data_IF_406833584027
#
_entry.id   IF_406833584027
#
_cell.length_a   1.000
_cell.length_b   1.000
_cell.length_c   1.000
_cell.angle_alpha   90.00
_cell.angle_beta   90.00
_cell.angle_gamma   90.00
#
_symmetry.space_group_name_H-M   'P 1'
#
loop_
_entity.id
_entity.type
_entity.pdbx_description
1 polymer ?
#
# COMPACT_ATOMS: atom_id res chain seq x y z
N UNK A 1 -3.99 12.82 -15.47
CA UNK A 1 -3.03 13.41 -14.05
C UNK A 1 -2.52 11.98 -13.13
N UNK A 2 -3.40 11.78 -12.58
CA UNK A 2 -2.97 10.54 -11.58
C UNK A 2 -2.74 9.55 -11.82
N UNK A 3 -3.19 8.90 -13.15
CA UNK A 3 -2.56 7.74 -13.67
C UNK A 3 -1.53 8.13 -14.45
N UNK A 4 -0.67 9.14 -14.48
CA UNK A 4 0.49 9.34 -14.99
C UNK A 4 1.86 9.56 -13.68
N UNK A 5 0.79 9.87 -12.68
CA UNK A 5 1.33 10.02 -10.89
C UNK A 5 2.05 8.22 -11.33
N UNK A 6 1.12 7.64 -10.79
CA UNK A 6 0.56 6.46 -10.96
C UNK A 6 1.84 5.52 -11.96
N UNK A 7 1.94 5.57 -13.08
CA UNK A 7 2.60 5.37 -14.14
C UNK A 7 4.07 5.55 -13.61
N UNK A 8 4.72 6.90 -13.09
CA UNK A 8 5.63 7.13 -12.62
C UNK A 8 6.21 6.83 -11.51
N UNK A 9 5.07 6.29 -9.98
CA UNK A 9 5.64 5.67 -9.47
C UNK A 9 5.44 4.26 -9.42
N UNK A 10 4.98 3.94 -10.49
CA UNK A 10 5.45 1.98 -10.44
C UNK A 10 6.52 1.93 -11.28
N UNK A 11 7.01 2.62 -12.07
CA UNK A 11 8.54 2.43 -13.24
C UNK A 11 9.60 3.05 -12.20
N UNK A 12 9.34 3.88 -11.03
CA UNK A 12 10.38 4.31 -10.26
C UNK A 12 10.78 2.99 -9.41
N UNK A 13 9.19 2.49 -9.11
CA UNK A 13 9.73 1.18 -7.93
C UNK A 13 9.76 -0.05 -8.43
N UNK A 14 9.78 -0.52 -10.14
CA UNK A 14 10.11 -1.37 -10.51
C UNK A 14 11.55 -1.61 -10.99
N UNK A 15 12.07 -0.44 -11.63
CA UNK A 15 13.36 -0.14 -12.14
C UNK A 15 14.27 -0.89 -11.48
N UNK A 16 15.13 -1.93 -11.98
CA UNK A 16 16.05 -2.67 -11.73
C UNK A 16 15.61 -3.57 -9.99
N UNK A 17 14.37 -4.16 -9.82
CA UNK A 17 13.70 -3.94 -8.26
C UNK A 17 14.35 -5.49 -8.20
N UNK A 18 14.93 -6.26 -8.70
CA UNK A 18 15.93 -7.31 -8.48
C UNK A 18 17.65 -7.27 -8.00
N UNK A 19 17.60 -5.95 -8.40
CA UNK A 19 19.30 -5.58 -8.17
C UNK A 19 19.18 -4.43 -7.15
N UNK A 20 18.53 -3.34 -6.92
CA UNK A 20 18.50 -2.57 -5.73
C UNK A 20 17.57 -2.37 -5.11
N UNK A 21 17.64 -2.92 -3.95
CA UNK A 21 19.05 -3.00 -3.03
C UNK A 21 19.35 -4.25 -3.12
N UNK A 22 20.50 -4.07 -2.94
CA UNK A 22 21.63 -4.65 -3.16
C UNK A 22 20.95 -6.23 -2.19
N UNK A 23 20.94 -7.55 -2.65
CA UNK A 23 21.30 -8.43 -1.79
C UNK A 23 19.52 -8.83 -1.20
N UNK A 24 19.32 -9.82 -0.47
CA UNK A 24 18.45 -9.96 0.67
C UNK A 24 18.87 -9.73 2.50
N UNK A 25 17.68 -8.92 2.48
CA UNK A 25 17.63 -8.88 3.85
C UNK A 25 17.22 -9.68 4.88
N UNK A 26 17.44 -10.11 6.35
CA UNK A 26 17.10 -11.48 6.80
C UNK A 26 15.44 -11.37 6.74
N UNK A 27 15.14 -10.27 6.69
CA UNK A 27 13.28 -10.20 6.63
C UNK A 27 12.82 -10.32 5.50
N UNK A 28 13.78 -10.34 4.37
CA UNK A 28 12.85 -10.23 3.27
C UNK A 28 13.16 -11.98 2.92
N UNK A 29 14.10 -12.57 3.22
CA UNK A 29 14.84 -14.05 3.03
C UNK A 29 13.54 -14.61 3.58
N UNK A 30 13.35 -14.71 4.99
CA UNK A 30 12.18 -15.22 6.20
C UNK A 30 10.84 -15.21 4.83
N UNK A 31 10.50 -14.29 4.84
CA UNK A 31 9.29 -13.92 4.07
C UNK A 31 9.12 -14.70 2.92
N UNK A 32 10.01 -15.02 2.25
CA UNK A 32 10.12 -15.53 0.50
C UNK A 32 10.51 -17.06 1.12
N UNK A 33 10.72 -17.66 2.51
CA UNK A 33 10.63 -18.90 2.42
C UNK A 33 9.49 -19.38 3.57
N UNK A 34 8.75 -18.30 4.44
CA UNK A 34 7.22 -18.95 4.44
C UNK A 34 6.16 -18.72 3.21
N UNK A 35 6.46 -17.96 2.03
CA UNK A 35 5.65 -18.24 1.43
C UNK A 35 6.34 -19.10 0.37
N UNK A 36 7.46 -19.88 0.39
CA UNK A 36 7.44 -20.99 -0.43
C UNK A 36 6.98 -22.40 0.44
N UNK A 37 6.93 -21.91 1.60
CA UNK A 37 6.38 -23.25 2.66
C UNK A 37 5.05 -23.39 2.87
N UNK A 38 4.35 -22.40 2.29
CA UNK A 38 3.09 -22.09 2.20
C UNK A 38 2.61 -22.66 0.84
N UNK A 39 3.93 -21.87 -0.41
CA UNK A 39 3.39 -23.47 -1.81
C UNK A 39 3.55 -24.43 -1.72
N UNK A 40 4.13 -25.32 -0.71
CA UNK A 40 4.63 -26.69 -0.55
C UNK A 40 2.91 -27.38 0.64
N UNK A 41 2.40 -26.56 0.55
CA UNK A 41 1.22 -27.20 1.74
C UNK A 41 1.72 -26.62 3.32
N UNK A 42 2.60 -25.72 3.36
CA UNK A 42 2.36 -25.97 5.06
C UNK A 42 1.38 -24.48 5.07
N UNK A 43 0.47 -24.74 5.46
CA UNK A 43 -0.70 -23.27 5.75
C UNK A 43 -0.29 -23.18 7.41
N UNK A 44 -0.18 -21.75 7.91
CA UNK A 44 0.13 -21.52 9.27
C UNK A 44 -0.76 -20.27 9.02
N UNK A 45 -1.41 -20.32 10.69
CA UNK A 45 -1.88 -18.73 10.74
C UNK A 45 -1.12 -17.94 11.63
N UNK A 46 -0.11 -18.37 11.61
CA UNK A 46 1.09 -17.81 13.08
C UNK A 46 2.56 -17.81 12.31
N UNK A 47 3.25 -17.15 11.83
CA UNK A 47 4.30 -17.47 11.35
C UNK A 47 6.03 -16.85 12.30
N UNK A 48 5.86 -17.69 12.98
CA UNK A 48 7.30 -17.99 13.81
C UNK A 48 8.81 -16.93 13.43
N UNK A 49 8.89 -17.18 12.18
CA UNK A 49 9.99 -16.25 11.27
C UNK A 49 9.72 -14.45 12.11
N UNK A 50 10.98 -14.08 11.58
CA UNK A 50 10.75 -12.60 11.93
C UNK A 50 10.40 -12.09 13.05
N UNK A 51 10.56 -12.94 14.33
CA UNK A 51 10.00 -12.63 15.70
C UNK A 51 8.37 -12.99 15.50
N UNK A 52 8.17 -13.35 15.22
CA UNK A 52 6.60 -13.71 14.70
C UNK A 52 5.49 -12.59 13.45
N UNK A 53 5.05 -13.33 12.99
CA UNK A 53 3.97 -12.53 11.91
C UNK A 53 2.56 -12.76 11.79
N UNK A 54 2.20 -12.35 11.80
CA UNK A 54 0.67 -12.53 11.04
C UNK A 54 0.41 -12.97 9.29
N UNK A 55 -0.37 -13.57 9.16
CA UNK A 55 -0.43 -14.25 7.87
C UNK A 55 -0.53 -13.93 6.54
N UNK A 56 -1.34 -12.17 6.49
CA UNK A 56 -1.77 -11.77 5.35
C UNK A 56 -0.45 -11.13 4.28
N UNK A 57 0.79 -11.08 5.14
CA UNK A 57 1.60 -10.80 4.37
C UNK A 57 2.62 -12.26 3.06
N UNK A 58 3.02 -13.24 4.16
CA UNK A 58 3.29 -14.38 3.60
C UNK A 58 2.52 -15.14 2.49
N UNK A 59 1.30 -15.20 3.04
CA UNK A 59 0.39 -15.31 1.59
C UNK A 59 0.48 -14.61 0.62
N UNK A 60 0.11 -12.98 0.58
CA UNK A 60 0.15 -11.87 -0.48
C UNK A 60 1.61 -12.57 -1.59
N UNK A 61 2.65 -12.76 -0.35
CA UNK A 61 4.09 -13.04 -1.53
C UNK A 61 4.30 -14.61 -2.43
N UNK A 62 3.31 -15.20 -1.20
CA UNK A 62 2.98 -16.68 -1.61
C UNK A 62 2.35 -16.32 -3.17
N UNK A 63 0.99 -15.96 -2.92
CA UNK A 63 0.45 -15.77 -4.54
C UNK A 63 0.93 -14.79 -5.48
N UNK A 64 1.95 -13.91 -5.21
CA UNK A 64 2.72 -13.36 -6.38
C UNK A 64 3.98 -14.21 -6.78
N UNK A 65 4.44 -15.40 -5.84
CA UNK A 65 5.27 -15.62 -5.82
C UNK A 65 4.65 -17.58 -7.12
N UNK A 66 3.22 -17.39 -6.46
CA UNK A 66 2.34 -18.80 -7.43
C UNK A 66 2.46 -18.10 -9.01
N UNK A 67 2.06 -16.55 -9.21
CA UNK A 67 1.68 -16.20 -10.31
C UNK A 67 3.15 -15.82 -11.56
N UNK A 68 3.87 -15.13 -10.75
CA UNK A 68 5.29 -14.91 -11.25
C UNK A 68 6.42 -15.87 -11.42
N UNK A 69 6.73 -16.73 -10.78
CA UNK A 69 7.60 -17.93 -10.37
C UNK A 69 8.05 -17.36 -8.87
N UNK A 70 9.37 -18.45 -8.01
CA UNK A 70 9.91 -17.99 -7.00
C UNK A 70 11.06 -17.75 -7.07
N UNK A 71 11.22 -16.20 -7.48
CA UNK A 71 12.21 -15.44 -7.01
C UNK A 71 11.88 -13.94 -6.66
N UNK A 72 12.97 -13.11 -6.21
CA UNK A 72 13.16 -11.95 -5.67
C UNK A 72 12.52 -11.15 -6.40
N UNK A 73 11.71 -10.57 -7.91
CA UNK A 73 11.29 -9.72 -8.17
C UNK A 73 9.77 -9.98 -7.66
N UNK A 74 8.90 -11.12 -7.63
CA UNK A 74 7.86 -11.60 -7.31
C UNK A 74 7.65 -11.07 -5.71
N UNK A 75 8.98 -11.92 -4.79
CA UNK A 75 8.84 -11.42 -3.89
C UNK A 75 8.74 -9.78 -3.43
N UNK A 76 9.28 -8.83 -3.93
CA UNK A 76 9.36 -7.57 -3.74
C UNK A 76 8.34 -6.69 -4.37
N UNK A 77 7.61 -7.69 -5.18
CA UNK A 77 6.82 -6.50 -6.53
C UNK A 77 5.41 -6.21 -5.20
N UNK A 78 4.95 -7.42 -4.16
CA UNK A 78 4.14 -7.24 -3.03
C UNK A 78 4.08 -5.94 -2.56
N UNK A 79 5.28 -5.26 -2.37
CA UNK A 79 5.14 -3.97 -1.52
C UNK A 79 4.93 -3.22 -2.49
N UNK A 80 5.78 -3.40 -3.50
CA UNK A 80 5.53 -2.21 -4.70
C UNK A 80 3.91 -2.24 -5.28
N UNK A 81 3.02 -2.54 -5.03
CA UNK A 81 1.54 -2.70 -5.35
C UNK A 81 1.03 -2.33 -4.20
N UNK A 82 1.30 -2.71 -2.64
CA UNK A 82 1.13 -2.15 -1.52
C UNK A 82 1.62 -0.26 -1.73
N UNK A 83 2.45 -0.11 -1.47
CA UNK A 83 3.02 1.19 -2.37
C UNK A 83 2.26 2.26 -3.42
N UNK A 84 2.23 1.06 -4.64
CA UNK A 84 0.94 2.31 -5.20
C UNK A 84 -0.22 2.49 -4.93
N UNK A 85 -0.84 1.55 -4.01
CA UNK A 85 -1.93 1.59 -3.57
C UNK A 85 -2.36 2.64 -2.25
N UNK A 86 -1.00 2.66 -1.55
CA UNK A 86 -0.66 3.71 -0.53
C UNK A 86 -1.06 5.23 -1.61
N UNK A 87 -0.15 5.35 -2.76
CA UNK A 87 -0.17 6.77 -3.36
C UNK A 87 -1.54 6.68 -4.01
N UNK A 88 -2.41 6.32 -4.23
CA UNK A 88 -3.64 6.36 -4.38
C UNK A 88 -5.04 6.62 -3.81
N UNK A 89 -4.71 5.50 -2.50
CA UNK A 89 -5.64 5.67 -1.52
C UNK A 89 -5.65 7.94 -0.98
N UNK A 90 -4.24 7.49 -0.69
CA UNK A 90 -4.05 9.10 -0.54
C UNK A 90 -4.79 10.27 -0.86
N UNK A 91 -4.92 9.65 -2.79
CA UNK A 91 -5.20 11.13 -3.63
C UNK A 91 -6.79 10.65 -3.56
N UNK A 92 -7.30 9.65 -2.77
CA UNK A 92 -8.57 9.83 -3.49
C UNK A 92 -9.33 10.13 -2.18
N UNK A 93 -8.50 10.40 -0.94
CA UNK A 93 -8.92 10.60 0.59
C UNK A 93 -8.86 11.96 0.40
N UNK A 94 -7.40 12.95 -0.60
CA UNK A 94 -7.37 14.00 -0.10
C UNK A 94 -8.45 14.60 -1.14
N UNK A 95 -8.75 14.61 -2.17
CA UNK A 95 -9.15 15.30 -3.32
C UNK A 95 -10.50 15.77 -2.68
N UNK A 96 -11.29 15.14 -2.72
CA UNK A 96 -12.53 15.97 -1.99
C UNK A 96 -12.54 17.08 -0.47
N UNK A 97 -11.10 16.43 -0.04
CA UNK A 97 -11.26 17.43 1.04
C UNK A 97 -10.44 18.56 1.28
N UNK A 98 -9.38 18.72 -0.10
CA UNK A 98 -8.35 19.63 -0.26
C UNK A 98 -7.94 20.46 -1.61
N UNK A 99 -9.18 19.79 -2.37
CA UNK A 99 -9.28 19.79 -3.90
C UNK A 99 -8.14 19.38 -4.68
N UNK A 100 -8.05 19.20 -5.72
CA UNK A 100 -7.61 17.97 -7.09
C UNK A 100 -6.20 18.49 -7.21
N UNK A 101 -5.68 19.46 -6.95
CA UNK A 101 -4.57 20.02 -7.31
C UNK A 101 -3.85 19.82 -5.83
N UNK A 102 -4.60 19.87 -4.72
CA UNK A 102 -3.39 19.65 -3.27
C UNK A 102 -3.12 17.78 -3.48
N UNK A 103 -4.41 17.11 -3.51
CA UNK A 103 -4.40 15.20 -4.06
C UNK A 103 -3.55 15.23 -4.93
N UNK A 104 -3.07 15.79 -5.90
CA UNK A 104 -2.08 15.16 -7.15
C UNK A 104 -0.91 15.81 -6.83
N UNK A 105 -0.40 17.11 -5.87
CA UNK A 105 0.61 17.50 -5.27
C UNK A 105 1.17 16.34 -4.51
N UNK A 106 0.26 15.82 -3.36
CA UNK A 106 1.04 15.01 -2.29
C UNK A 106 0.98 13.58 -3.02
N UNK A 107 0.10 13.27 -3.53
CA UNK A 107 0.35 11.84 -4.45
C UNK A 107 1.24 11.61 -5.28
N UNK A 108 2.12 12.99 -6.22
CA UNK A 108 3.44 13.26 -6.73
C UNK A 108 4.50 12.97 -6.03
N UNK A 109 4.66 13.81 -4.66
CA UNK A 109 5.43 13.54 -3.27
C UNK A 109 5.79 12.44 -3.00
N UNK A 110 4.58 11.76 -2.85
CA UNK A 110 4.54 10.46 -1.99
C UNK A 110 5.02 9.50 -3.80
N UNK A 111 4.87 9.76 -4.45
CA UNK A 111 5.60 8.73 -5.65
C UNK A 111 7.21 8.73 -5.27
N UNK A 112 7.41 10.01 -5.74
CA UNK A 112 8.85 10.25 -5.44
C UNK A 112 9.86 10.19 -4.03
N UNK A 113 9.16 10.90 -3.29
CA UNK A 113 10.09 10.40 -2.27
C UNK A 113 10.63 9.37 -1.55
N UNK A 114 12.00 9.97 -1.15
CA UNK A 114 13.08 8.94 -0.85
C UNK A 114 12.19 7.67 -0.09
N UNK A 115 11.74 7.93 1.84
CA UNK A 115 11.48 7.02 2.38
C UNK A 115 10.38 5.99 1.82
N UNK A 116 8.98 6.35 1.15
CA UNK A 116 8.08 5.85 0.42
C UNK A 116 8.42 4.83 -0.80
N UNK A 117 9.42 5.48 -1.26
CA UNK A 117 10.12 4.91 -2.22
C UNK A 117 10.94 3.83 -2.03
N UNK A 118 11.94 3.76 -1.11
CA UNK A 118 12.86 2.68 -0.73
C UNK A 118 12.21 1.75 -0.10
N UNK A 119 11.17 2.25 1.09
CA UNK A 119 10.34 1.03 1.58
C UNK A 119 9.69 0.40 0.79
N UNK A 120 8.95 0.64 -0.59
CA UNK A 120 8.27 -0.02 -0.95
C UNK A 120 8.93 -0.85 -2.20
N UNK A 121 10.30 -1.24 -2.00
CA UNK A 121 10.95 -2.06 -2.74
C UNK A 121 11.81 -3.20 -2.28
N UNK A 122 11.59 -3.18 -0.77
CA UNK A 122 11.81 -4.24 0.00
C UNK A 122 10.64 -4.92 0.24
N UNK A 123 10.94 -6.29 0.79
CA UNK A 123 9.90 -7.10 0.51
C UNK A 123 9.95 -7.27 2.67
N UNK A 124 9.26 -6.31 3.00
CA UNK A 124 9.04 -6.24 4.21
C UNK A 124 7.39 -5.98 4.93
N UNK A 125 6.90 -7.02 5.61
CA UNK A 125 5.50 -6.58 6.57
C UNK A 125 5.14 -5.55 6.11
N UNK A 126 5.92 -4.46 7.03
CA UNK A 126 5.74 -3.14 7.13
C UNK A 126 5.47 -2.38 6.07
N UNK A 127 5.83 -2.74 5.34
CA UNK A 127 5.54 -1.89 3.77
C UNK A 127 4.25 -1.92 3.31
N UNK A 128 2.83 -2.65 3.68
CA UNK A 128 1.64 -2.60 3.51
C UNK A 128 1.31 -1.71 4.63
N UNK A 129 1.40 -1.24 5.57
CA UNK A 129 1.17 -0.50 6.21
C UNK A 129 0.33 0.75 5.89
N UNK A 130 1.43 1.88 5.03
CA UNK A 130 0.84 3.00 4.41
C UNK A 130 -0.47 3.05 3.63
N UNK A 131 -0.52 1.85 3.30
CA UNK A 131 -1.62 1.46 2.59
C UNK A 131 -3.09 1.28 3.39
N UNK A 132 -3.17 0.63 4.55
CA UNK A 132 -4.09 0.17 5.59
C UNK A 132 -4.22 0.97 6.48
N UNK A 133 -3.42 2.23 6.77
CA UNK A 133 -4.05 3.11 7.25
C UNK A 133 -4.34 4.29 6.80
N UNK A 134 -3.84 4.90 5.31
CA UNK A 134 -4.48 5.10 4.18
C UNK A 134 -6.47 5.11 3.74
N UNK A 135 -6.26 3.59 3.46
CA UNK A 135 -7.80 3.08 3.64
C UNK A 135 -8.46 3.38 5.16
N UNK A 136 -7.60 2.67 6.40
CA UNK A 136 -8.65 2.91 7.98
C UNK A 136 -9.31 4.31 7.37
N UNK A 137 -8.31 5.62 7.30
CA UNK A 137 -8.40 7.13 7.32
C UNK A 137 -9.76 7.13 6.39
N UNK A 138 -9.57 7.20 4.89
CA UNK A 138 -10.65 6.94 4.04
C UNK A 138 -12.04 6.56 4.76
N UNK A 139 -11.86 5.00 5.16
CA UNK A 139 -13.18 4.40 5.45
C UNK A 139 -13.58 5.13 6.49
N UNK A 140 -12.88 5.91 7.28
CA UNK A 140 -13.53 6.52 8.67
C UNK A 140 -14.21 7.99 8.72
N UNK A 141 -13.52 8.96 7.25
CA UNK A 141 -13.89 9.50 6.94
C UNK A 141 -15.57 9.25 5.90
N UNK A 142 -15.61 8.38 5.14
CA UNK A 142 -16.84 7.72 4.63
C UNK A 142 -17.62 7.67 5.59
N UNK A 143 -17.59 7.25 6.66
CA UNK A 143 -18.31 6.47 8.07
C UNK A 143 -18.81 8.22 8.52
N UNK A 144 -18.36 9.07 8.57
CA UNK A 144 -18.20 10.54 9.35
C UNK A 144 -19.51 11.36 8.41
N UNK A 145 -18.99 11.47 6.88
CA UNK A 145 -19.75 11.42 5.79
C UNK A 145 -21.34 11.49 5.68
N UNK A 146 -21.61 9.81 5.79
CA UNK A 146 -22.65 9.37 5.96
C UNK A 146 -23.54 9.64 7.20
N UNK A 147 -22.64 9.85 7.80
CA UNK A 147 -23.84 9.99 9.76
C UNK A 147 -24.76 11.08 9.62
N UNK A 148 -26.23 10.86 9.96
CA UNK A 148 -27.55 11.57 9.17
C UNK A 148 -27.38 12.74 10.14
N UNK A 149 -26.62 13.41 11.02
CA UNK A 149 -26.51 14.90 11.63
C UNK A 149 -25.65 15.75 10.61
N UNK A 150 -24.95 15.55 10.05
CA UNK A 150 -24.26 16.14 9.09
C UNK A 150 -25.24 16.79 7.62
N UNK A 151 -25.76 15.68 7.43
CA UNK A 151 -26.81 15.86 6.36
C UNK A 151 -27.78 17.00 6.63
N UNK A 152 -28.22 17.07 7.90
CA UNK A 152 -29.24 18.11 8.38
C UNK A 152 -28.62 19.41 8.81
N UNK A 153 -27.30 19.73 9.10
CA UNK A 153 -26.44 20.68 9.22
C UNK A 153 -26.57 21.55 8.18
N UNK A 154 -26.26 20.93 7.37
CA UNK A 154 -25.92 21.64 5.80
C UNK A 154 -27.06 21.96 5.09
N UNK A 155 -28.04 21.21 4.92
CA UNK A 155 -29.68 21.89 4.71
C UNK A 155 -30.10 23.18 5.62
N UNK A 156 -29.86 22.90 6.85
CA UNK A 156 -30.29 24.14 7.94
C UNK A 156 -29.68 25.44 7.74
N UNK A 157 -28.47 25.24 7.54
CA UNK A 157 -27.34 26.52 6.85
C UNK A 157 -27.72 26.79 5.50
N UNK A 158 -28.11 26.08 4.62
CA UNK A 158 -28.93 26.93 3.06
C UNK A 158 -29.78 27.07 3.39
N UNK A 159 -30.60 26.96 4.34
CA UNK A 159 -32.43 27.71 5.05
C UNK A 159 -32.08 28.99 5.56
N UNK A 160 -30.71 29.53 6.00
CA UNK A 160 -31.12 30.75 6.68
C UNK A 160 -30.05 31.60 6.01
N UNK A 161 -29.42 31.16 4.83
CA UNK A 161 -28.39 32.11 3.92
C UNK A 161 -29.40 32.69 2.59
N UNK A 162 -30.58 32.45 2.70
CA UNK A 162 -32.34 33.11 1.72
C UNK A 162 -32.53 33.72 2.95
#
# INVERSE_FOLDING_TARGET
>A
MLVAILLLAFALRVWQLTSIPPGLTHDEANHGREAIGILEGVLRYFFPLNYGSEPLYSYTVALSMAALGRGLFALRLVNVVFGLAAVAITAAWAAPRLGRPAALLGAALLAVSFWPLASSREALRAGMLPFFMGLAVWAFWRILEAAPGRARGERAGALRAV
#
